data_IF_844571110732
#
_entry.id   IF_844571110732
#
_cell.length_a   1.000
_cell.length_b   1.000
_cell.length_c   1.000
_cell.angle_alpha   90.00
_cell.angle_beta   90.00
_cell.angle_gamma   90.00
#
_symmetry.space_group_name_H-M   'P 1'
#
loop_
_entity.id
_entity.type
_entity.pdbx_description
1 polymer ?
#
# COMPACT_ATOMS: atom_id res chain seq x y z
N UNK A 1 -22.28 16.96 -17.94
CA UNK A 1 -20.82 17.21 -18.20
C UNK A 1 -20.68 17.18 -16.51
N UNK A 2 -19.73 16.30 -16.58
CA UNK A 2 -19.58 16.03 -14.97
C UNK A 2 -18.10 16.43 -14.74
N UNK A 3 -17.80 17.67 -13.95
CA UNK A 3 -16.01 17.73 -13.39
C UNK A 3 -15.29 16.36 -12.61
N UNK A 4 -14.55 16.32 -13.91
CA UNK A 4 -13.53 15.02 -13.01
C UNK A 4 -13.12 16.14 -12.01
N UNK A 5 -13.16 15.98 -11.09
CA UNK A 5 -12.34 16.66 -9.97
C UNK A 5 -10.95 15.85 -10.39
N UNK A 6 -9.70 16.62 -10.56
CA UNK A 6 -9.07 16.66 -11.11
C UNK A 6 -8.15 17.45 -10.12
N UNK A 7 -7.68 15.86 -8.97
CA UNK A 7 -6.61 16.49 -8.09
C UNK A 7 -5.46 17.01 -8.25
N UNK A 8 -5.64 18.91 -8.22
CA UNK A 8 -5.01 19.63 -8.28
C UNK A 8 -3.38 18.95 -7.65
N UNK A 9 -2.44 18.43 -8.06
CA UNK A 9 -1.29 17.71 -7.59
C UNK A 9 -0.54 19.65 -7.39
N UNK A 10 -0.31 19.37 -5.85
CA UNK A 10 0.15 21.15 -4.88
C UNK A 10 1.19 21.22 -6.09
N UNK A 11 2.29 22.27 -6.06
CA UNK A 11 3.69 22.40 -6.20
C UNK A 11 4.53 21.81 -5.31
N UNK A 12 4.07 21.28 -4.65
CA UNK A 12 4.80 20.42 -3.09
C UNK A 12 4.44 19.18 -3.24
N UNK A 13 4.34 18.09 -4.16
CA UNK A 13 3.86 16.71 -4.07
C UNK A 13 4.99 16.26 -4.84
N UNK A 14 5.71 15.32 -4.15
CA UNK A 14 7.20 14.34 -4.37
C UNK A 14 6.80 13.45 -4.16
N UNK A 15 6.95 12.31 -5.60
CA UNK A 15 6.89 11.26 -5.10
C UNK A 15 8.13 10.74 -4.37
N UNK A 16 7.12 9.77 -3.28
CA UNK A 16 8.31 9.25 -2.09
C UNK A 16 9.05 8.16 -2.88
N UNK A 17 8.03 7.33 -3.50
CA UNK A 17 8.55 5.89 -3.96
C UNK A 17 7.63 5.62 -5.27
N UNK A 18 8.23 4.36 -6.34
CA UNK A 18 7.13 4.26 -7.69
C UNK A 18 7.42 2.80 -7.36
N UNK A 19 6.13 2.34 -7.87
CA UNK A 19 6.13 0.50 -8.11
C UNK A 19 5.53 0.72 -9.93
N UNK A 20 5.62 -0.33 -10.11
CA UNK A 20 4.68 -0.71 -11.40
C UNK A 20 3.92 -0.94 -11.36
N UNK A 21 2.94 -0.89 -12.74
CA UNK A 21 1.50 -0.62 -12.60
C UNK A 21 1.04 0.70 -12.46
N UNK A 22 1.58 1.64 -12.81
CA UNK A 22 0.75 3.30 -12.20
C UNK A 22 0.88 3.08 -10.30
N UNK A 23 1.58 2.29 -9.82
CA UNK A 23 1.38 2.51 -8.32
C UNK A 23 2.64 3.27 -8.04
N UNK A 24 2.09 4.22 -6.66
CA UNK A 24 3.45 5.75 -5.91
C UNK A 24 3.20 5.79 -4.78
N UNK A 25 3.71 6.23 -3.90
CA UNK A 25 3.44 7.02 -2.72
C UNK A 25 4.08 8.00 -2.99
N UNK A 26 3.09 9.18 -2.75
CA UNK A 26 3.35 10.31 -3.21
C UNK A 26 3.69 11.06 -1.73
N UNK A 27 4.78 11.74 -1.21
CA UNK A 27 5.02 12.91 -0.10
C UNK A 27 4.40 14.19 -0.40
N UNK A 28 3.43 14.34 0.40
CA UNK A 28 2.84 15.61 -0.15
C UNK A 28 2.64 16.57 1.90
N UNK A 29 2.54 17.83 1.61
CA UNK A 29 2.52 18.62 3.22
C UNK A 29 1.06 19.35 2.74
N UNK A 30 0.60 18.87 3.79
CA UNK A 30 -1.08 19.43 3.35
C UNK A 30 -1.05 21.06 4.44
N UNK A 31 -1.59 21.83 3.18
CA UNK A 31 -1.75 23.49 4.18
C UNK A 31 -1.82 23.18 5.92
N UNK A 32 -0.63 23.79 6.89
CA UNK A 32 -1.12 24.04 8.00
C UNK A 32 -0.26 22.38 9.04
N UNK A 33 -0.31 21.96 7.98
CA UNK A 33 0.31 20.49 8.83
C UNK A 33 2.11 20.70 9.05
N UNK A 34 2.94 20.41 10.43
CA UNK A 34 4.05 20.64 10.63
C UNK A 34 4.77 19.27 10.04
N UNK A 35 3.99 18.31 9.97
CA UNK A 35 4.81 16.70 9.44
C UNK A 35 4.14 16.49 7.62
N UNK A 36 5.33 16.23 7.07
CA UNK A 36 4.44 15.42 5.62
C UNK A 36 3.55 14.27 5.91
N UNK A 37 3.06 14.17 4.79
CA UNK A 37 2.01 12.65 5.02
C UNK A 37 2.83 12.29 3.53
N UNK A 38 1.90 10.73 3.44
CA UNK A 38 2.25 9.79 2.30
C UNK A 38 0.94 9.52 1.72
N UNK A 39 0.60 9.81 0.31
CA UNK A 39 -0.44 8.81 -0.14
C UNK A 39 -0.29 8.40 -0.78
N UNK A 40 -0.71 6.74 -0.81
CA UNK A 40 -0.53 5.73 -1.63
C UNK A 40 -1.86 6.11 -2.48
N UNK A 41 -1.33 5.65 -3.93
CA UNK A 41 -2.05 5.54 -5.40
C UNK A 41 -2.02 5.11 -6.23
N UNK A 42 -2.98 4.42 -7.01
CA UNK A 42 -3.45 3.07 -7.51
C UNK A 42 -4.17 3.02 -8.40
N UNK A 43 -4.13 2.56 -9.65
CA UNK A 43 -5.21 2.29 -10.44
C UNK A 43 -6.51 1.52 -9.94
N UNK A 44 -7.92 2.65 -10.42
CA UNK A 44 -8.79 2.07 -9.65
C UNK A 44 -8.99 1.86 -7.88
N UNK A 45 -8.02 1.95 -7.17
CA UNK A 45 -7.87 2.22 -5.62
C UNK A 45 -8.76 3.25 -4.86
N UNK A 46 -9.50 3.67 -4.17
CA UNK A 46 -9.07 4.88 -3.22
C UNK A 46 -8.11 5.78 -2.77
N UNK A 47 -7.76 6.14 -2.96
CA UNK A 47 -6.62 7.15 -2.68
C UNK A 47 -7.20 7.11 -0.66
N UNK A 48 -5.63 6.37 -0.30
CA UNK A 48 -5.48 6.56 1.00
C UNK A 48 -4.38 7.21 1.88
N UNK A 49 -4.53 8.19 2.80
CA UNK A 49 -2.67 8.49 2.97
C UNK A 49 -2.21 8.73 4.73
N UNK A 50 -1.22 8.52 4.63
CA UNK A 50 -0.46 7.64 5.85
C UNK A 50 0.16 9.24 6.44
N UNK A 51 0.55 9.03 7.92
CA UNK A 51 1.57 9.96 8.73
C UNK A 51 3.06 9.47 8.40
N UNK A 52 3.41 8.20 7.95
CA UNK A 52 4.76 7.63 8.20
C UNK A 52 4.77 7.27 6.77
N UNK A 53 6.04 7.22 6.24
CA UNK A 53 6.19 6.58 4.85
C UNK A 53 6.23 4.69 4.80
N UNK A 54 7.12 4.38 6.12
CA UNK A 54 7.18 3.42 6.15
C UNK A 54 5.80 2.76 6.51
N UNK A 55 4.80 3.14 7.08
CA UNK A 55 3.43 2.35 6.92
C UNK A 55 2.71 2.61 5.76
N UNK A 56 2.94 3.93 4.93
CA UNK A 56 2.59 3.92 3.81
C UNK A 56 3.22 2.52 2.37
N UNK A 57 4.14 2.41 2.78
CA UNK A 57 5.21 1.35 1.69
C UNK A 57 4.68 -0.01 2.00
N UNK A 58 4.15 -0.32 3.39
CA UNK A 58 4.16 -1.59 3.99
C UNK A 58 2.53 -1.49 3.59
N UNK A 59 1.72 -0.80 3.08
CA UNK A 59 0.60 -0.74 2.46
C UNK A 59 0.11 -0.92 0.85
N UNK A 60 1.76 -0.53 0.16
CA UNK A 60 1.45 -0.73 -1.08
C UNK A 60 1.92 -2.50 -1.20
N UNK A 61 2.84 -2.92 -0.46
CA UNK A 61 3.60 -4.65 -0.30
C UNK A 61 2.44 -5.29 -0.32
N UNK A 62 1.03 -4.86 0.82
CA UNK A 62 -0.01 -5.68 1.13
C UNK A 62 -1.04 -5.47 -0.39
N UNK A 63 -1.02 -4.34 -1.34
CA UNK A 63 -1.45 -4.01 -2.39
C UNK A 63 -1.13 -4.99 -3.56
N UNK A 64 0.26 -5.12 -3.32
CA UNK A 64 1.14 -6.29 -4.32
C UNK A 64 0.75 -7.79 -4.12
N UNK A 65 0.96 -8.09 -2.62
CA UNK A 65 1.03 -9.15 -2.34
C UNK A 65 -0.72 -9.59 -2.21
N UNK A 66 -1.53 -9.05 -2.42
CA UNK A 66 -2.99 -9.59 -2.49
C UNK A 66 -3.06 -9.67 -4.25
N UNK A 67 -2.64 -9.05 -5.13
CA UNK A 67 -2.62 -8.97 -6.52
C UNK A 67 -3.89 -7.57 -6.70
N UNK A 68 -3.79 -6.69 -5.82
CA UNK A 68 -4.69 -5.81 -5.82
C UNK A 68 -6.01 -5.57 -4.63
N UNK A 69 -6.45 -4.72 -3.82
CA UNK A 69 -7.98 -4.91 -3.43
C UNK A 69 -8.44 -3.75 -3.41
N UNK A 70 -9.79 -3.63 -2.65
CA UNK A 70 -10.91 -2.47 -2.70
C UNK A 70 -10.84 -2.38 -0.91
N UNK A 71 -11.19 -1.08 -0.37
CA UNK A 71 -11.94 -0.76 0.74
C UNK A 71 -13.31 -0.48 0.95
N UNK A 72 -13.52 -0.23 -0.46
CA UNK A 72 -15.10 0.31 -0.49
C UNK A 72 -16.12 -0.94 -0.03
N UNK A 73 -16.91 -0.05 0.56
CA UNK A 73 -17.80 -1.18 1.68
C UNK A 73 -16.91 -1.87 2.77
N UNK A 74 -16.03 -1.93 3.08
CA UNK A 74 -15.77 -2.52 4.81
C UNK A 74 -15.28 -1.94 5.97
N UNK A 75 -16.48 -0.50 4.96
CA UNK A 75 -16.37 0.11 6.73
C UNK A 75 -14.52 0.73 7.00
N UNK A 76 -15.05 1.67 7.78
CA UNK A 76 -13.87 2.33 8.61
C UNK A 76 -12.65 1.32 9.73
N UNK A 77 -13.00 0.16 9.66
CA UNK A 77 -12.44 -1.04 10.37
C UNK A 77 -12.53 -2.04 9.73
N UNK A 78 -13.79 -2.39 8.45
CA UNK A 78 -13.08 -3.95 8.13
C UNK A 78 -11.70 -3.99 7.45
N UNK A 79 -11.77 -5.18 6.89
CA UNK A 79 -10.61 -6.04 6.06
C UNK A 79 -11.63 -6.36 4.59
N UNK A 80 -10.39 -5.98 3.98
CA UNK A 80 -11.20 -6.43 2.55
C UNK A 80 -11.06 -7.81 2.21
N UNK A 81 -12.05 -8.51 1.47
CA UNK A 81 -12.07 -10.11 1.17
C UNK A 81 -10.44 -10.63 0.39
N UNK A 82 -9.91 -9.79 -0.10
CA UNK A 82 -8.93 -10.14 -0.79
C UNK A 82 -7.82 -10.12 0.49
N UNK A 83 -7.22 -9.48 1.16
CA UNK A 83 -6.29 -9.57 2.35
C UNK A 83 -7.03 -10.61 2.90
N UNK A 84 -7.84 -10.87 3.26
CA UNK A 84 -8.58 -11.85 4.24
C UNK A 84 -8.21 -13.59 3.66
N UNK A 85 -8.11 -13.97 2.25
CA UNK A 85 -8.06 -15.07 1.40
C UNK A 85 -6.31 -14.90 1.29
N UNK A 86 -5.82 -14.24 1.26
CA UNK A 86 -4.00 -13.94 1.12
C UNK A 86 -3.76 -14.49 2.09
N UNK A 87 -4.25 -14.59 3.45
CA UNK A 87 -3.59 -15.55 4.71
C UNK A 87 -3.11 -14.34 5.95
N UNK A 88 -2.54 -15.09 6.82
CA UNK A 88 -2.56 -14.42 8.15
C UNK A 88 -1.60 -13.58 8.23
N UNK A 89 -0.61 -13.56 7.30
CA UNK A 89 0.73 -12.92 7.09
C UNK A 89 0.23 -11.32 6.75
N UNK A 90 -0.04 -11.67 5.61
CA UNK A 90 -0.87 -10.51 4.73
C UNK A 90 -1.71 -9.74 5.91
N UNK A 91 -2.77 -9.97 6.40
CA UNK A 91 -3.90 -9.52 6.94
C UNK A 91 -3.06 -8.98 8.42
N UNK A 92 -1.82 -9.35 9.50
CA UNK A 92 -0.88 -8.78 10.22
C UNK A 92 -0.53 -7.53 9.59
N UNK A 93 -0.04 -8.11 8.34
CA UNK A 93 1.09 -6.65 7.35
C UNK A 93 -0.04 -5.63 7.89
N UNK A 94 -1.57 -5.97 6.81
CA UNK A 94 -2.57 -4.69 6.76
C UNK A 94 -2.92 -4.48 8.10
N UNK A 95 -3.31 -4.96 9.03
CA UNK A 95 -3.44 -4.27 10.09
C UNK A 95 -2.45 -3.19 10.67
N UNK A 96 -1.12 -3.42 10.98
CA UNK A 96 0.07 -2.54 11.47
C UNK A 96 0.07 -1.49 10.21
N UNK A 97 -1.24 -1.21 9.06
CA UNK A 97 -1.52 -0.04 8.15
C UNK A 97 -2.24 0.84 8.97
N UNK A 98 -3.33 0.30 9.47
CA UNK A 98 -4.38 0.50 10.81
C UNK A 98 -4.21 1.74 11.78
N UNK A 99 -5.08 2.88 11.77
CA UNK A 99 -4.68 3.61 12.64
C UNK A 99 -4.88 2.98 14.19
N UNK A 100 -3.93 3.50 14.85
CA UNK A 100 -3.81 3.16 16.32
C UNK A 100 -3.57 1.60 16.69
N UNK A 101 -2.99 0.96 15.76
CA UNK A 101 -2.29 -0.45 15.58
C UNK A 101 -1.02 -0.12 16.06
N UNK A 102 -0.44 -1.17 16.80
CA UNK A 102 0.88 -1.30 16.34
C UNK A 102 1.32 -3.12 16.75
N UNK A 103 2.87 -3.46 16.45
CA UNK A 103 3.00 -4.74 16.78
C UNK A 103 2.92 -5.51 18.00
N UNK A 104 2.56 -4.75 19.00
CA UNK A 104 2.59 -5.23 19.61
C UNK A 104 0.76 -6.00 20.25
N UNK A 105 0.01 -5.08 19.41
CA UNK A 105 -1.13 -5.00 19.53
C UNK A 105 -1.79 -5.81 18.37
N UNK A 106 -1.27 -6.05 17.33
CA UNK A 106 -1.06 -6.95 16.35
C UNK A 106 -0.76 -8.23 16.80
N UNK A 107 0.21 -8.68 17.81
CA UNK A 107 0.80 -9.83 18.80
C UNK A 107 -0.14 -10.21 19.46
N UNK A 108 -0.83 -9.31 20.25
CA UNK A 108 -2.01 -10.09 21.19
C UNK A 108 -2.89 -10.47 20.45
N UNK A 109 -3.34 -9.73 19.29
CA UNK A 109 -4.75 -10.05 18.13
C UNK A 109 -4.35 -11.72 18.09
N UNK A 110 -3.26 -11.94 17.52
CA UNK A 110 -3.01 -13.02 17.37
C UNK A 110 -2.30 -14.50 18.16
N UNK A 111 -2.22 -14.06 19.89
CA UNK A 111 -1.66 -14.40 20.48
C UNK A 111 -0.14 -14.90 20.24
N UNK A 112 0.32 -14.24 19.78
CA UNK A 112 2.04 -14.45 19.35
C UNK A 112 2.71 -13.19 19.80
N UNK A 113 4.37 -13.58 19.40
CA UNK A 113 5.67 -12.67 20.16
C UNK A 113 5.37 -11.45 19.10
N UNK A 114 6.13 -10.77 19.28
CA UNK A 114 5.95 -9.28 18.14
C UNK A 114 7.11 -9.92 17.12
N UNK A 115 8.24 -10.75 17.52
CA UNK A 115 8.93 -11.12 16.25
C UNK A 115 8.32 -11.95 15.36
N UNK A 116 7.75 -12.42 15.67
CA UNK A 116 6.41 -13.60 14.97
C UNK A 116 5.51 -12.56 13.84
N UNK A 117 5.17 -11.47 13.91
CA UNK A 117 4.32 -10.70 13.44
C UNK A 117 5.50 -9.51 12.20
N UNK A 118 6.82 -9.15 12.73
CA UNK A 118 7.83 -9.08 12.19
C UNK A 118 7.75 -10.09 11.02
N UNK A 119 8.24 -11.63 11.63
CA UNK A 119 8.36 -12.01 10.47
C UNK A 119 7.23 -12.86 9.49
N UNK A 120 5.79 -12.17 9.83
CA UNK A 120 4.66 -11.77 8.92
C UNK A 120 5.34 -10.76 7.90
N UNK A 121 5.40 -9.76 8.31
CA UNK A 121 5.74 -8.53 8.29
C UNK A 121 7.23 -8.46 6.41
N UNK A 122 7.89 -9.35 7.27
CA UNK A 122 9.30 -10.10 6.04
C UNK A 122 8.39 -10.60 5.34
N UNK A 123 7.62 -11.54 5.32
CA UNK A 123 7.11 -12.65 4.32
C UNK A 123 6.31 -11.94 3.35
N UNK A 124 5.27 -10.82 3.52
CA UNK A 124 4.74 -10.25 2.51
C UNK A 124 5.98 -9.06 2.06
N UNK A 125 6.84 -8.70 2.35
CA UNK A 125 7.43 -7.04 1.85
C UNK A 125 8.64 -8.34 0.71
N UNK A 126 8.70 -9.51 0.87
CA UNK A 126 9.16 -10.48 -0.16
C UNK A 126 8.63 -10.89 -1.10
N UNK A 127 7.36 -11.36 -0.78
CA UNK A 127 6.36 -11.94 -1.77
C UNK A 127 5.68 -10.15 -2.95
N UNK A 128 5.75 -8.91 -2.22
CA UNK A 128 5.82 -8.00 -3.07
C UNK A 128 6.95 -7.81 -3.42
N UNK A 129 8.14 -7.56 -3.36
CA UNK A 129 9.16 -7.64 -3.80
C UNK A 129 9.36 -8.62 -5.14
N UNK A 130 8.98 -9.52 -5.13
CA UNK A 130 9.46 -11.01 -5.97
C UNK A 130 8.13 -10.58 -7.16
N UNK A 131 6.95 -9.95 -6.90
CA UNK A 131 6.01 -9.47 -7.85
C UNK A 131 5.91 -8.17 -8.98
N UNK A 132 6.92 -7.33 -7.77
CA UNK A 132 7.13 -5.89 -8.14
C UNK A 132 8.33 -6.08 -9.50
N UNK A 133 9.23 -6.92 -8.69
CA UNK A 133 10.47 -7.57 -10.35
C UNK A 133 9.59 -8.07 -11.46
N UNK A 134 8.71 -9.05 -11.00
CA UNK A 134 8.33 -10.13 -12.14
C UNK A 134 7.57 -8.95 -12.92
N UNK A 135 6.55 -8.08 -12.37
CA UNK A 135 6.04 -7.09 -13.23
C UNK A 135 6.87 -6.23 -14.29
N UNK A 136 8.17 -5.57 -13.77
CA UNK A 136 9.03 -4.67 -14.54
C UNK A 136 9.42 -5.55 -15.24
N UNK A 137 9.87 -7.11 -14.85
CA UNK A 137 10.46 -7.80 -16.14
C UNK A 137 9.44 -7.65 -17.40
N UNK A 138 8.37 -8.38 -17.14
CA UNK A 138 7.40 -8.27 -17.97
C UNK A 138 6.66 -7.06 -18.81
N UNK A 139 6.81 -5.96 -18.28
CA UNK A 139 6.13 -4.10 -18.35
C UNK A 139 7.98 -4.18 -19.25
N UNK A 140 8.55 -4.66 -19.35
CA UNK A 140 10.04 -4.58 -19.97
C UNK A 140 10.65 -4.78 -20.91
N UNK A 141 9.56 -5.97 -21.95
CA UNK A 141 9.61 -6.20 -23.08
C UNK A 141 9.73 -4.74 -24.06
N UNK A 142 10.71 -4.02 -24.78
CA UNK A 142 11.18 -3.44 -25.39
C UNK A 142 9.70 -3.98 -26.70
N UNK A 143 9.00 -2.49 -27.37
CA UNK A 143 8.46 -2.89 -28.45
C UNK A 143 9.82 -3.24 -29.53
N UNK A 144 9.59 -4.65 -29.49
CA UNK A 144 10.34 -5.01 -30.94
C UNK A 144 9.58 -5.13 -31.76
N UNK A 145 8.52 -4.25 -32.54
CA UNK A 145 8.90 -4.22 -34.10
C UNK A 145 7.33 -5.10 -34.28
N UNK A 146 6.56 -3.54 -34.78
CA UNK A 146 5.45 -4.07 -35.96
C UNK A 146 5.39 -2.93 -36.74
N UNK A 147 6.17 -3.10 -37.79
CA UNK A 147 5.65 -2.67 -39.11
C UNK A 147 5.82 -1.02 -39.58
#
# INVERSE_FOLDING_TARGET
MSDSDSSQSSDTDRVHREYPLDVRVVEFRPAGAEQPQYRFEAPEHTDISFADPETATLYADVYFDTNGFQEAGTGHRGVPPEVVQAGRDTMAAYFLTMAGTDTNWVASFYGKKPSEIERYVGAVRRRAEEIRTEAAERGVEPAANAA
#
